data_IF_592976879039
#
_entry.id   IF_592976879039
#
_cell.length_a   1.000
_cell.length_b   1.000
_cell.length_c   1.000
_cell.angle_alpha   90.00
_cell.angle_beta   90.00
_cell.angle_gamma   90.00
#
_symmetry.space_group_name_H-M   'P 1'
#
loop_
_entity.id
_entity.type
_entity.pdbx_description
1 polymer ?
#
# COMPACT_ATOMS: atom_id res chain seq x y z
N UNK A 1 -13.20 29.05 -51.39
CA UNK A 1 -13.22 27.31 -52.12
C UNK A 1 -13.02 26.22 -50.54
N UNK A 2 -14.19 26.25 -50.58
CA UNK A 2 -14.05 24.90 -48.94
C UNK A 2 -14.72 23.84 -49.51
N UNK A 3 -13.84 22.95 -50.46
CA UNK A 3 -14.74 21.67 -50.59
C UNK A 3 -13.98 20.56 -51.00
N UNK A 4 -12.63 19.88 -50.72
CA UNK A 4 -12.20 19.01 -50.44
C UNK A 4 -12.53 18.21 -49.67
N UNK A 5 -13.03 18.71 -48.12
CA UNK A 5 -13.04 18.00 -47.25
C UNK A 5 -14.06 16.85 -46.57
N UNK A 6 -14.92 17.16 -47.10
CA UNK A 6 -16.17 16.28 -47.19
C UNK A 6 -16.35 14.82 -47.84
N UNK A 7 -15.67 15.24 -49.41
CA UNK A 7 -15.39 14.13 -50.54
C UNK A 7 -14.44 12.96 -49.74
N UNK A 8 -13.50 13.23 -49.09
CA UNK A 8 -12.64 12.62 -48.29
C UNK A 8 -13.17 11.42 -47.16
N UNK A 9 -14.14 12.52 -46.23
CA UNK A 9 -14.43 11.50 -44.98
C UNK A 9 -15.58 10.38 -45.41
N UNK A 10 -16.44 11.14 -47.20
CA UNK A 10 -17.57 10.14 -47.23
C UNK A 10 -16.96 8.69 -47.99
N UNK A 11 -15.76 8.74 -48.73
CA UNK A 11 -14.86 7.54 -48.77
C UNK A 11 -13.95 6.73 -48.19
N UNK A 12 -14.60 6.97 -46.64
CA UNK A 12 -14.07 6.01 -45.81
C UNK A 12 -14.57 5.43 -45.03
N UNK A 13 -15.95 5.19 -44.74
CA UNK A 13 -16.98 4.91 -44.40
C UNK A 13 -17.58 3.49 -45.35
N UNK A 14 -17.14 3.63 -46.79
CA UNK A 14 -17.51 2.78 -47.47
C UNK A 14 -16.89 1.31 -47.92
N UNK A 15 -15.84 1.28 -47.12
CA UNK A 15 -15.11 0.31 -47.20
C UNK A 15 -15.02 -0.80 -46.07
N UNK A 16 -15.92 -0.47 -45.01
CA UNK A 16 -16.04 -1.54 -43.73
C UNK A 16 -17.35 -2.10 -44.49
N UNK A 17 -16.80 -3.14 -45.42
CA UNK A 17 -17.91 -4.26 -46.23
C UNK A 17 -17.31 -5.32 -46.45
N UNK A 18 -17.25 -6.51 -45.29
CA UNK A 18 -17.14 -8.06 -44.98
C UNK A 18 -16.21 -8.55 -45.78
N UNK A 19 -15.20 -9.02 -44.90
CA UNK A 19 -14.29 -9.93 -45.24
C UNK A 19 -13.19 -10.60 -44.20
N UNK A 20 -13.70 -11.78 -43.39
CA UNK A 20 -13.24 -12.32 -42.72
C UNK A 20 -11.76 -13.03 -42.92
N UNK A 21 -10.89 -13.16 -41.53
CA UNK A 21 -10.13 -14.67 -41.23
C UNK A 21 -8.63 -14.79 -41.98
N UNK A 22 -8.05 -14.30 -41.28
CA UNK A 22 -7.15 -15.14 -40.96
C UNK A 22 -5.50 -14.73 -40.49
N UNK A 23 -5.46 -14.55 -39.33
CA UNK A 23 -4.06 -14.48 -38.36
C UNK A 23 -4.21 -15.13 -36.59
N UNK A 24 -4.44 -16.39 -36.98
CA UNK A 24 -4.42 -16.94 -36.47
C UNK A 24 -2.75 -17.31 -35.65
N UNK A 25 -2.08 -15.96 -35.46
CA UNK A 25 -0.60 -16.58 -34.34
C UNK A 25 -0.28 -15.26 -33.30
N UNK A 26 -1.31 -16.16 -32.61
CA UNK A 26 -0.53 -15.67 -30.54
C UNK A 26 -0.78 -14.38 -30.24
N UNK A 27 -1.66 -13.22 -30.51
CA UNK A 27 -2.05 -12.40 -29.89
C UNK A 27 -3.53 -12.83 -28.38
N UNK A 28 -3.63 -14.01 -28.35
CA UNK A 28 -4.25 -13.62 -27.68
C UNK A 28 -4.26 -13.26 -25.78
N UNK A 29 -3.19 -12.57 -25.93
CA UNK A 29 -2.72 -12.50 -24.55
C UNK A 29 -3.75 -10.92 -24.42
N UNK A 30 -4.29 -10.40 -25.82
CA UNK A 30 -4.60 -8.61 -25.57
C UNK A 30 -6.17 -8.65 -25.44
N UNK A 31 -6.76 -9.50 -26.01
CA UNK A 31 -8.26 -9.72 -25.58
C UNK A 31 -8.90 -10.60 -23.74
N UNK A 32 -7.86 -10.35 -23.63
CA UNK A 32 -8.20 -10.85 -21.81
C UNK A 32 -9.19 -11.67 -21.44
N UNK A 33 -9.60 -12.36 -22.28
CA UNK A 33 -11.02 -13.30 -22.12
C UNK A 33 -10.34 -14.78 -22.09
N UNK A 34 -9.16 -14.72 -21.52
CA UNK A 34 -8.31 -15.95 -21.57
C UNK A 34 -8.96 -16.12 -19.98
N UNK A 35 -10.17 -16.85 -19.67
CA UNK A 35 -9.99 -18.02 -18.42
C UNK A 35 -9.37 -17.41 -17.24
N UNK A 36 -9.52 -16.39 -16.93
CA UNK A 36 -9.27 -16.31 -15.08
C UNK A 36 -10.82 -16.93 -14.86
N UNK A 37 -10.92 -17.96 -14.90
CA UNK A 37 -11.77 -18.46 -13.57
C UNK A 37 -11.07 -18.12 -12.50
N UNK A 38 -11.03 -16.95 -11.53
CA UNK A 38 -11.40 -16.38 -11.03
C UNK A 38 -13.02 -16.97 -10.57
N UNK A 39 -12.76 -18.12 -10.28
CA UNK A 39 -13.95 -18.61 -9.31
C UNK A 39 -13.32 -17.97 -8.05
N UNK A 40 -14.59 -16.78 -7.44
CA UNK A 40 -14.65 -16.53 -6.55
C UNK A 40 -13.92 -16.53 -5.43
N UNK A 41 -12.74 -17.36 -4.92
CA UNK A 41 -12.27 -18.21 -4.59
C UNK A 41 -12.23 -17.37 -3.02
N UNK A 42 -12.56 -17.88 -1.98
CA UNK A 42 -12.11 -18.46 -0.77
C UNK A 42 -10.10 -18.20 -0.78
N UNK A 43 -9.51 -17.67 -1.71
CA UNK A 43 -8.11 -17.90 -1.81
C UNK A 43 -7.18 -16.58 -0.48
N UNK A 44 -6.54 -17.34 0.02
CA UNK A 44 -5.85 -16.20 0.49
C UNK A 44 -5.41 -15.00 -0.09
N UNK A 45 -5.61 -14.10 0.58
CA UNK A 45 -5.24 -12.93 -0.38
C UNK A 45 -3.84 -12.29 0.92
N UNK A 46 -2.80 -11.18 0.53
CA UNK A 46 -2.27 -10.44 0.85
C UNK A 46 -2.57 -9.04 1.09
N UNK A 47 -2.20 -8.31 2.36
CA UNK A 47 -2.34 -6.65 2.41
C UNK A 47 -1.75 -6.34 3.41
N UNK A 48 -1.10 -5.06 2.99
CA UNK A 48 -0.41 -4.42 4.05
C UNK A 48 -1.35 -3.35 4.99
N UNK A 49 -1.01 -3.66 6.44
CA UNK A 49 -1.82 -2.67 7.21
C UNK A 49 -1.12 -1.61 7.90
N UNK A 50 -1.15 -0.65 7.91
CA UNK A 50 -0.27 0.85 8.52
C UNK A 50 -1.23 0.87 9.76
N UNK A 51 -0.17 0.72 10.94
CA UNK A 51 -0.66 1.60 12.51
C UNK A 51 -1.00 2.72 12.79
N UNK A 52 -1.88 2.41 13.57
CA UNK A 52 -2.47 4.00 13.93
C UNK A 52 -1.12 4.49 15.08
N UNK A 53 -0.14 5.21 14.75
CA UNK A 53 0.60 6.00 15.57
C UNK A 53 -0.30 6.94 16.61
N UNK A 54 0.22 7.42 18.10
CA UNK A 54 -0.16 8.15 18.54
C UNK A 54 0.56 10.00 18.04
N UNK A 55 -0.25 10.57 17.45
CA UNK A 55 0.38 11.76 17.16
C UNK A 55 0.69 12.62 18.80
N UNK A 56 0.00 12.81 19.39
CA UNK A 56 -0.58 14.00 20.79
C UNK A 56 1.06 12.87 21.06
N UNK A 57 1.23 11.96 21.79
CA UNK A 57 2.26 11.50 21.68
C UNK A 57 3.95 11.89 21.46
N UNK A 58 3.45 11.91 20.07
CA UNK A 58 4.83 11.73 19.00
C UNK A 58 5.33 13.93 18.80
N UNK A 59 4.19 14.08 19.11
CA UNK A 59 4.08 15.83 19.61
C UNK A 59 4.46 16.30 20.59
N UNK A 60 4.25 15.27 21.93
CA UNK A 60 4.60 15.79 23.06
C UNK A 60 6.26 15.23 23.25
N UNK A 61 6.83 14.02 22.72
CA UNK A 61 7.81 13.75 22.65
C UNK A 61 9.03 15.43 21.67
N UNK A 62 8.09 15.80 20.85
CA UNK A 62 9.44 16.54 20.30
C UNK A 62 9.04 18.33 21.06
N UNK A 63 8.27 18.16 21.79
CA UNK A 63 7.74 19.12 22.55
C UNK A 63 9.11 19.14 23.60
N UNK A 64 9.41 17.88 24.44
CA UNK A 64 9.78 17.73 25.09
C UNK A 64 11.71 17.37 24.61
N UNK A 65 11.95 17.25 23.64
CA UNK A 65 13.18 17.20 23.24
C UNK A 65 13.81 18.39 22.84
N UNK A 66 13.17 19.63 22.64
CA UNK A 66 13.21 20.81 22.42
C UNK A 66 13.50 21.28 23.37
N UNK A 67 13.24 21.37 24.64
CA UNK A 67 13.07 22.18 26.04
C UNK A 67 13.93 21.52 26.51
N UNK A 68 14.39 20.18 26.28
CA UNK A 68 15.68 19.58 27.16
C UNK A 68 17.02 20.38 26.31
N UNK A 69 16.86 20.72 25.29
CA UNK A 69 17.79 20.72 24.21
C UNK A 69 17.94 22.66 24.68
N UNK A 70 16.70 23.16 24.86
CA UNK A 70 16.90 24.61 25.22
C UNK A 70 17.57 24.92 26.54
N UNK A 71 16.90 24.60 27.97
CA UNK A 71 17.73 24.73 29.04
C UNK A 71 18.98 24.21 29.03
N UNK A 72 19.93 23.34 28.31
CA UNK A 72 21.09 23.14 28.26
C UNK A 72 21.37 22.14 29.19
N UNK A 73 20.12 21.33 29.31
CA UNK A 73 20.20 19.81 29.93
C UNK A 73 20.61 18.93 28.97
N UNK A 74 20.84 18.52 27.72
CA UNK A 74 21.31 17.76 27.02
C UNK A 74 21.66 18.66 25.38
N UNK A 75 23.10 18.41 24.83
CA UNK A 75 22.95 18.72 23.55
C UNK A 75 21.90 18.53 22.55
N UNK A 76 22.42 19.32 21.76
CA UNK A 76 21.26 19.28 20.47
C UNK A 76 21.46 18.18 19.55
N UNK A 77 22.22 17.40 19.63
CA UNK A 77 22.51 15.90 19.38
C UNK A 77 21.92 14.76 20.09
N UNK A 78 22.04 14.82 21.17
CA UNK A 78 21.60 13.91 22.31
C UNK A 78 20.09 14.22 21.97
N UNK A 79 19.42 15.69 22.09
CA UNK A 79 18.21 15.72 22.03
C UNK A 79 17.50 15.29 20.79
N UNK A 80 18.15 15.15 19.52
CA UNK A 80 17.35 14.51 18.88
C UNK A 80 17.71 12.87 18.48
N UNK A 81 18.57 12.33 19.24
CA UNK A 81 19.22 10.99 19.23
C UNK A 81 17.49 10.67 20.32
N UNK A 82 17.14 11.40 21.20
CA UNK A 82 16.28 10.66 22.62
C UNK A 82 14.85 10.86 22.05
N UNK A 83 14.66 11.70 20.85
CA UNK A 83 13.42 11.58 20.02
C UNK A 83 13.17 10.64 19.07
N UNK A 84 14.49 10.35 18.07
CA UNK A 84 14.19 9.37 17.19
C UNK A 84 13.99 8.20 18.40
N UNK A 85 14.79 7.63 19.08
CA UNK A 85 14.70 6.38 20.06
C UNK A 85 12.49 6.67 20.50
N UNK A 86 12.67 7.53 21.18
CA UNK A 86 10.86 7.87 21.54
C UNK A 86 9.85 7.58 20.14
N UNK A 87 10.44 7.74 19.47
CA UNK A 87 9.58 7.77 18.05
C UNK A 87 9.44 6.44 17.86
N UNK A 88 10.40 5.31 17.79
CA UNK A 88 10.72 4.22 17.46
C UNK A 88 9.92 3.42 18.27
N UNK A 89 10.05 3.74 19.26
CA UNK A 89 9.22 2.89 20.53
C UNK A 89 7.70 3.10 20.65
N UNK A 90 7.62 4.34 19.89
CA UNK A 90 5.83 4.74 19.59
C UNK A 90 5.04 4.14 18.84
N UNK A 91 6.25 3.76 17.66
CA UNK A 91 5.62 3.24 16.32
C UNK A 91 5.60 1.27 16.83
N UNK A 92 6.80 1.02 17.89
CA UNK A 92 6.72 -0.53 17.93
C UNK A 92 5.44 -0.55 19.00
N UNK A 93 5.18 -0.15 19.98
CA UNK A 93 3.58 -0.27 20.79
C UNK A 93 2.88 -0.48 19.79
N UNK A 94 2.59 0.81 18.80
CA UNK A 94 1.25 0.77 17.97
C UNK A 94 0.89 -0.45 17.10
N UNK A 95 2.24 -0.85 16.54
CA UNK A 95 2.21 -2.55 15.95
C UNK A 95 2.08 -3.54 16.87
N UNK A 96 2.65 -3.49 18.15
CA UNK A 96 2.44 -3.92 19.17
C UNK A 96 0.94 -4.49 19.02
N UNK A 97 0.14 -3.46 19.49
CA UNK A 97 -1.03 -3.37 19.64
C UNK A 97 -2.16 -3.77 18.40
N UNK A 98 -1.65 -3.03 17.31
CA UNK A 98 -2.44 -3.77 15.49
C UNK A 98 -1.76 -5.31 15.92
N UNK A 99 -1.21 -5.89 16.17
CA UNK A 99 -1.01 -7.21 16.02
C UNK A 99 -1.59 -8.36 16.56
N UNK A 100 -1.61 -7.59 17.98
CA UNK A 100 -2.79 -7.92 19.26
C UNK A 100 -4.16 -8.09 18.79
N UNK A 101 -4.43 -7.08 18.05
CA UNK A 101 -6.30 -6.48 17.79
C UNK A 101 -6.50 -7.69 16.40
N UNK A 102 -5.65 -7.70 15.65
CA UNK A 102 -5.49 -8.64 14.26
C UNK A 102 -5.67 -10.04 14.59
N UNK A 103 -5.10 -10.66 15.78
CA UNK A 103 -4.72 -12.12 15.97
C UNK A 103 -6.29 -12.12 16.91
N UNK A 104 -6.44 -11.33 17.53
CA UNK A 104 -7.84 -11.08 18.49
C UNK A 104 -9.32 -10.89 17.78
N UNK A 105 -9.16 -10.17 16.79
CA UNK A 105 -10.80 -9.47 16.33
C UNK A 105 -10.70 -10.59 14.81
N UNK A 106 -9.50 -10.61 13.99
CA UNK A 106 -10.07 -10.99 12.70
C UNK A 106 -9.05 -12.82 12.58
N UNK A 107 -9.56 -12.99 11.31
CA UNK A 107 -9.42 -14.42 11.05
C UNK A 107 -7.36 -14.36 9.92
N UNK A 108 -7.13 -13.12 9.45
CA UNK A 108 -5.87 -12.93 9.03
C UNK A 108 -4.35 -13.10 10.24
N UNK A 109 -3.79 -13.48 9.59
CA UNK A 109 -2.50 -14.45 9.95
C UNK A 109 -1.65 -12.79 9.43
N UNK A 110 -0.54 -12.45 10.67
CA UNK A 110 0.53 -11.45 10.72
C UNK A 110 1.94 -12.21 9.50
N UNK A 111 1.92 -12.02 9.10
CA UNK A 111 3.29 -12.65 7.88
C UNK A 111 4.28 -11.89 7.93
N UNK A 112 4.24 -10.39 8.44
CA UNK A 112 5.61 -9.57 8.75
C UNK A 112 5.46 -8.74 9.42
N UNK A 113 6.23 -7.91 10.09
CA UNK A 113 6.20 -6.67 10.81
C UNK A 113 6.95 -5.84 9.97
N UNK A 114 6.80 -4.55 9.97
CA UNK A 114 8.06 -3.83 8.77
C UNK A 114 7.95 -2.25 9.98
N UNK A 115 8.73 -2.48 11.07
CA UNK A 115 8.77 -1.31 12.06
C UNK A 115 9.40 -0.12 11.94
N UNK A 116 9.84 -0.33 10.80
CA UNK A 116 10.53 1.22 10.30
C UNK A 116 9.45 1.68 8.96
N UNK A 117 8.39 1.34 8.67
CA UNK A 117 6.99 1.88 8.48
C UNK A 117 5.73 1.88 9.31
N UNK A 118 5.73 1.55 10.46
CA UNK A 118 4.89 1.49 11.46
C UNK A 118 3.88 0.65 10.34
N UNK A 119 4.32 -0.87 9.71
CA UNK A 119 2.98 -1.34 9.49
C UNK A 119 3.63 -2.84 9.72
N UNK A 120 2.21 -4.00 9.09
CA UNK A 120 2.37 -5.74 8.74
C UNK A 120 2.16 -5.78 7.65
N UNK A 121 2.31 -6.62 7.11
CA UNK A 121 1.88 -8.08 6.20
C UNK A 121 1.24 -8.89 6.92
N UNK A 122 -0.18 -9.24 6.28
CA UNK A 122 -1.19 -9.75 6.79
C UNK A 122 -1.19 -10.63 5.52
N UNK A 123 -1.71 -12.09 6.17
CA UNK A 123 -2.67 -12.83 4.72
C UNK A 123 -3.61 -13.26 5.22
N UNK A 124 -4.82 -13.35 4.72
CA UNK A 124 -6.30 -13.69 4.97
C UNK A 124 -7.06 -13.77 3.83
N UNK A 125 -8.29 -14.28 3.98
CA UNK A 125 -9.82 -14.69 3.11
C UNK A 125 -10.41 -12.88 3.19
N UNK A 126 -10.70 -12.27 2.06
CA UNK A 126 -11.05 -11.27 1.64
C UNK A 126 -11.92 -10.41 2.67
N UNK A 127 -12.90 -11.32 3.93
CA UNK A 127 -13.27 -11.17 4.75
C UNK A 127 -12.83 -10.48 5.91
N UNK A 128 -11.80 -11.18 6.19
CA UNK A 128 -10.33 -11.15 7.31
C UNK A 128 -9.77 -9.80 6.79
N UNK A 129 -9.42 -9.53 5.70
CA UNK A 129 -8.74 -8.76 4.86
C UNK A 129 -9.65 -7.05 5.53
N UNK A 130 -10.99 -7.32 5.16
CA UNK A 130 -11.81 -6.15 5.23
C UNK A 130 -12.02 -5.94 7.20
N UNK A 131 -11.96 -7.39 7.91
CA UNK A 131 -12.19 -6.86 9.00
C UNK A 131 -10.91 -6.35 9.73
N UNK A 132 -9.80 -6.73 9.06
CA UNK A 132 -8.41 -5.92 9.48
C UNK A 132 -8.72 -4.12 9.23
N UNK A 133 -9.38 -3.74 8.51
CA UNK A 133 -9.90 -2.06 8.60
C UNK A 133 -10.27 -1.57 9.30
N UNK A 134 -11.40 -2.81 10.10
CA UNK A 134 -12.24 -1.89 11.22
C UNK A 134 -11.61 -2.10 12.17
N UNK A 135 -10.16 -2.29 12.31
CA UNK A 135 -9.39 -2.08 13.78
C UNK A 135 -8.85 -1.04 14.59
N UNK A 136 -9.65 -0.43 15.28
CA UNK A 136 -8.93 0.99 15.92
C UNK A 136 -7.49 1.60 15.42
N UNK A 137 -6.73 0.49 15.73
CA UNK A 137 -4.96 0.80 15.05
C UNK A 137 -4.70 0.50 13.96
N UNK A 138 -5.84 0.53 13.21
CA UNK A 138 -5.82 0.42 11.78
C UNK A 138 -5.85 1.81 11.33
N UNK A 139 -5.05 2.76 10.42
CA UNK A 139 -5.32 3.77 9.71
C UNK A 139 -5.31 3.40 8.36
N UNK A 140 -4.86 2.40 8.06
CA UNK A 140 -4.86 2.01 6.16
C UNK A 140 -4.37 0.85 5.69
N UNK A 141 -4.96 0.53 4.88
CA UNK A 141 -4.58 -0.82 3.99
C UNK A 141 -3.56 -0.08 2.59
N UNK A 142 -2.87 -1.10 2.97
CA UNK A 142 -2.21 -1.08 1.72
C UNK A 142 -1.82 -2.22 0.47
N UNK A 143 -1.52 -1.93 -0.31
CA UNK A 143 -1.12 -3.13 -1.42
C UNK A 143 -0.05 -4.17 -0.90
N UNK A 144 0.38 -5.08 -0.32
CA UNK A 144 1.37 -6.22 -0.12
C UNK A 144 2.67 -5.63 -0.90
N UNK A 145 3.07 -5.14 -2.16
CA UNK A 145 3.40 -4.97 -3.11
C UNK A 145 4.70 -4.03 -2.72
N UNK A 146 3.64 -3.05 -2.24
CA UNK A 146 4.14 -1.34 -1.83
C UNK A 146 4.66 -1.28 -0.65
N UNK A 147 4.67 -2.15 0.28
CA UNK A 147 5.68 -2.30 1.43
C UNK A 147 6.87 -2.81 1.05
N UNK A 148 7.02 -3.89 0.17
CA UNK A 148 8.06 -4.50 -0.21
C UNK A 148 8.67 -3.96 -1.05
N UNK A 149 8.49 -2.83 -2.19
CA UNK A 149 8.99 -1.75 -2.83
C UNK A 149 9.59 -1.23 -1.98
N UNK A 150 9.08 -0.26 -0.81
CA UNK A 150 9.25 0.65 -0.21
C UNK A 150 10.78 -0.08 0.88
N UNK A 151 10.44 -1.46 1.35
CA UNK A 151 11.82 -1.77 1.82
C UNK A 151 12.80 -2.48 0.94
N UNK A 152 12.49 -2.59 -0.07
CA UNK A 152 13.24 -3.12 -1.03
C UNK A 152 14.49 -1.37 -1.69
N UNK A 153 13.66 -0.52 -1.65
CA UNK A 153 14.14 0.15 -2.41
C UNK A 153 15.18 1.43 -1.26
N UNK A 154 15.17 0.79 0.09
CA UNK A 154 16.20 1.31 1.18
C UNK A 154 17.54 0.76 0.94
N UNK A 155 17.36 -0.12 0.18
CA UNK A 155 19.09 -1.48 0.50
C UNK A 155 19.50 -0.84 -0.63
N UNK A 156 19.30 -0.15 -1.47
CA UNK A 156 19.72 -0.16 -3.10
C UNK A 156 20.74 1.72 -3.26
N UNK A 157 20.26 2.52 -1.68
CA UNK A 157 21.03 3.46 -1.66
C UNK A 157 21.71 3.70 -0.33
N UNK A 158 23.23 3.36 -0.97
CA UNK A 158 24.25 3.27 -0.11
C UNK A 158 25.26 3.14 -1.07
#
# INVERSE_FOLDING_TARGET
MTDDFSARRRKLLQSAGAGGTALLAGCTEQLGLAQNSDEGGDGQREAGVVAMVDQQALQQAQLEAQQAAQQDNVSQQEAQQDYRETQQELISEAISSLVDELESNTSATVEQEYSQFGAVRISGSASALIDALEIESSQSLVAAARLEEATSGSTNSS
#
